data_IF_258669675534
#
_entry.id   IF_258669675534
#
_cell.length_a   1.000
_cell.length_b   1.000
_cell.length_c   1.000
_cell.angle_alpha   90.00
_cell.angle_beta   90.00
_cell.angle_gamma   90.00
#
_symmetry.space_group_name_H-M   'P 1'
#
loop_
_entity.id
_entity.type
_entity.pdbx_description
1 polymer ?
#
# COMPACT_ATOMS: atom_id res chain seq x y z
N UNK A 1 48.16 -10.76 -18.17
CA UNK A 1 47.18 -12.15 -17.36
C UNK A 1 46.32 -11.97 -18.64
N UNK A 2 46.65 -13.04 -19.11
CA UNK A 2 46.68 -13.27 -21.01
C UNK A 2 45.45 -14.32 -21.21
N UNK A 3 44.87 -14.71 -20.22
CA UNK A 3 44.18 -15.55 -20.43
C UNK A 3 42.73 -15.83 -18.99
N UNK A 4 41.56 -16.07 -19.65
CA UNK A 4 40.33 -15.88 -18.92
C UNK A 4 40.20 -17.30 -17.71
N UNK A 5 41.13 -18.43 -18.37
CA UNK A 5 41.46 -19.42 -17.11
C UNK A 5 42.31 -18.59 -15.96
N UNK A 6 43.32 -18.14 -15.99
CA UNK A 6 43.85 -17.60 -15.59
C UNK A 6 43.64 -16.71 -14.06
N UNK A 7 42.45 -16.05 -14.30
CA UNK A 7 41.49 -15.22 -13.81
C UNK A 7 40.99 -16.07 -12.91
N UNK A 8 40.07 -17.20 -13.28
CA UNK A 8 39.13 -17.85 -12.23
C UNK A 8 39.83 -18.61 -11.60
N UNK A 9 40.67 -19.21 -12.00
CA UNK A 9 41.99 -19.94 -11.20
C UNK A 9 42.11 -18.68 -10.28
N UNK A 10 43.00 -17.83 -10.25
CA UNK A 10 42.93 -16.82 -8.91
C UNK A 10 41.88 -16.09 -7.98
N UNK A 11 40.62 -16.32 -8.95
CA UNK A 11 39.51 -15.78 -8.27
C UNK A 11 39.01 -17.13 -7.37
N UNK A 12 39.11 -18.43 -7.53
CA UNK A 12 39.16 -19.75 -6.81
C UNK A 12 39.82 -19.76 -5.50
N UNK A 13 41.18 -19.29 -5.89
CA UNK A 13 42.21 -19.59 -4.97
C UNK A 13 41.97 -18.34 -3.90
N UNK A 14 41.60 -17.27 -4.37
CA UNK A 14 40.62 -15.83 -2.66
C UNK A 14 39.52 -16.78 -2.48
N UNK A 15 38.69 -17.41 -3.52
CA UNK A 15 37.62 -18.07 -2.61
C UNK A 15 38.27 -18.68 -1.31
N UNK A 16 38.82 -19.79 -2.06
CA UNK A 16 39.76 -21.04 -1.05
C UNK A 16 40.54 -20.87 0.25
N UNK A 17 40.64 -19.27 0.12
CA UNK A 17 41.30 -18.46 1.00
C UNK A 17 40.59 -17.97 2.40
N UNK A 18 39.27 -18.19 1.70
CA UNK A 18 37.73 -16.97 2.50
C UNK A 18 38.33 -15.78 2.71
N UNK A 19 38.94 -15.06 1.77
CA UNK A 19 39.49 -13.95 1.47
C UNK A 19 38.28 -13.37 0.89
N UNK A 20 37.65 -13.60 -0.43
CA UNK A 20 36.01 -13.50 -0.40
C UNK A 20 35.08 -14.53 -0.66
N UNK A 21 33.93 -14.33 -0.60
CA UNK A 21 33.01 -15.04 -0.38
C UNK A 21 32.18 -14.57 -1.26
N UNK A 22 31.53 -16.15 -1.93
CA UNK A 22 30.83 -15.89 -3.68
C UNK A 22 30.51 -16.30 -4.70
N UNK A 23 30.13 -16.47 -5.70
CA UNK A 23 29.93 -17.27 -6.54
C UNK A 23 30.27 -16.47 -8.05
N UNK A 24 30.75 -17.23 -8.85
CA UNK A 24 30.81 -16.81 -10.51
C UNK A 24 30.60 -17.44 -11.14
N UNK A 25 29.38 -16.40 -11.92
CA UNK A 25 28.45 -16.02 -12.90
C UNK A 25 29.40 -16.12 -14.57
N UNK A 26 29.98 -17.55 -14.55
CA UNK A 26 30.12 -17.55 -15.87
C UNK A 26 29.71 -17.20 -17.15
N UNK A 27 28.19 -17.18 -17.44
CA UNK A 27 27.24 -16.46 -17.86
C UNK A 27 27.17 -14.88 -18.88
N UNK A 28 27.36 -14.32 -17.32
CA UNK A 28 26.82 -12.95 -17.61
C UNK A 28 28.78 -12.33 -16.92
N UNK A 29 29.65 -13.10 -16.90
CA UNK A 29 31.12 -12.73 -16.57
C UNK A 29 31.22 -11.97 -15.79
N UNK A 30 30.60 -12.45 -14.59
CA UNK A 30 30.21 -11.59 -13.00
C UNK A 30 31.07 -12.14 -11.92
N UNK A 31 31.34 -11.84 -10.84
CA UNK A 31 31.70 -12.53 -10.09
C UNK A 31 30.61 -11.99 -8.72
N UNK A 32 29.55 -12.34 -8.08
CA UNK A 32 28.81 -11.79 -7.29
C UNK A 32 29.39 -12.58 -5.69
N UNK A 33 29.41 -11.34 -5.34
CA UNK A 33 30.58 -10.85 -4.17
C UNK A 33 28.99 -10.75 -2.81
N UNK A 34 29.35 -11.89 -1.75
CA UNK A 34 28.80 -11.78 -0.71
C UNK A 34 29.10 -11.00 0.27
N UNK A 35 30.78 -11.33 0.38
CA UNK A 35 31.16 -10.61 1.80
C UNK A 35 32.82 -11.08 1.10
N UNK A 36 33.69 -10.17 1.51
CA UNK A 36 34.85 -9.87 1.78
C UNK A 36 35.75 -9.40 2.71
N UNK A 37 37.06 -9.36 3.11
CA UNK A 37 37.79 -9.38 4.14
C UNK A 37 38.48 -7.52 3.41
N UNK A 38 38.41 -6.90 4.75
CA UNK A 38 38.92 -5.50 4.48
C UNK A 38 40.49 -5.03 4.60
N UNK A 39 41.34 -5.63 3.56
CA UNK A 39 42.63 -5.72 3.13
C UNK A 39 43.37 -4.83 3.70
N UNK A 40 42.51 -3.40 3.15
CA UNK A 40 43.69 -2.04 3.44
C UNK A 40 42.68 -1.29 3.94
N UNK A 41 42.98 -0.77 5.38
CA UNK A 41 42.26 0.74 5.97
C UNK A 41 43.29 1.71 6.41
N UNK A 42 43.26 2.78 5.21
CA UNK A 42 43.58 4.04 5.36
C UNK A 42 43.27 5.03 6.49
N UNK A 43 44.42 5.61 6.88
CA UNK A 43 43.60 6.43 8.29
C UNK A 43 42.80 8.00 7.84
N UNK A 44 43.16 8.31 6.38
CA UNK A 44 42.14 9.07 5.53
C UNK A 44 41.02 8.79 5.31
N UNK A 45 40.14 7.73 5.29
CA UNK A 45 39.28 7.24 5.02
C UNK A 45 38.47 6.30 6.07
N UNK A 46 38.53 6.56 7.11
CA UNK A 46 38.09 6.19 8.63
C UNK A 46 37.03 7.15 8.41
N UNK A 47 37.20 8.16 8.44
CA UNK A 47 35.97 9.74 8.39
C UNK A 47 34.77 8.92 7.32
N UNK A 48 35.37 8.45 6.26
CA UNK A 48 34.17 8.34 5.24
C UNK A 48 33.40 6.66 5.52
N UNK A 49 34.20 5.88 6.13
CA UNK A 49 33.75 4.90 6.56
C UNK A 49 32.68 5.00 7.55
N UNK A 50 32.82 5.74 8.95
CA UNK A 50 31.99 6.14 9.72
C UNK A 50 31.14 7.11 9.50
N UNK A 51 30.77 7.73 7.77
CA UNK A 51 29.68 8.56 7.55
C UNK A 51 29.30 7.62 6.54
N UNK A 52 29.54 6.22 6.11
CA UNK A 52 28.46 5.54 5.07
C UNK A 52 27.96 4.57 6.26
N UNK A 53 28.41 4.35 7.34
CA UNK A 53 28.03 3.28 8.39
C UNK A 53 26.61 3.95 9.18
N UNK A 54 27.35 5.39 9.46
CA UNK A 54 25.59 6.28 10.41
C UNK A 54 24.72 6.57 8.85
N UNK A 55 25.43 6.87 7.66
CA UNK A 55 23.99 6.68 6.72
C UNK A 55 22.67 5.62 6.56
N UNK A 56 23.88 4.60 6.73
CA UNK A 56 22.87 3.48 6.67
C UNK A 56 22.06 2.83 7.91
N UNK A 57 22.80 3.01 9.30
CA UNK A 57 22.07 3.09 10.31
C UNK A 57 20.50 4.39 10.64
N UNK A 58 20.96 5.36 9.64
CA UNK A 58 19.97 6.54 9.72
C UNK A 58 18.58 5.83 8.21
N UNK A 59 19.10 5.58 7.28
CA UNK A 59 18.85 4.97 6.48
C UNK A 59 17.49 3.25 7.34
N UNK A 60 18.38 2.80 8.22
CA UNK A 60 17.26 2.06 8.81
C UNK A 60 16.48 2.49 9.63
N UNK A 61 16.91 3.32 10.49
CA UNK A 61 15.92 4.07 11.50
C UNK A 61 14.89 4.57 11.00
N UNK A 62 14.77 5.51 9.44
CA UNK A 62 13.74 6.02 8.55
C UNK A 62 13.31 5.31 8.39
N UNK A 63 13.53 3.80 7.95
CA UNK A 63 12.04 2.91 7.34
C UNK A 63 11.59 2.48 8.82
N UNK A 64 12.14 2.02 9.78
CA UNK A 64 11.58 1.29 10.71
C UNK A 64 10.43 2.42 11.41
N UNK A 65 11.08 3.39 11.81
CA UNK A 65 10.16 4.77 11.91
C UNK A 65 8.96 5.12 10.29
N UNK A 66 9.35 4.82 9.75
CA UNK A 66 8.20 4.66 8.87
C UNK A 66 6.98 3.64 9.04
N UNK A 67 7.65 2.54 9.11
CA UNK A 67 7.37 1.16 9.73
C UNK A 67 5.55 1.60 10.62
N UNK A 68 6.70 2.17 12.22
CA UNK A 68 5.66 2.21 13.46
C UNK A 68 4.69 2.90 13.28
N UNK A 69 4.69 4.42 12.31
CA UNK A 69 4.09 5.79 12.04
C UNK A 69 2.95 4.84 11.17
N UNK A 70 2.79 3.74 10.00
CA UNK A 70 1.71 3.19 9.08
C UNK A 70 1.41 2.23 10.16
N UNK A 71 1.58 1.52 11.25
CA UNK A 71 0.72 0.95 12.04
C UNK A 71 0.44 1.67 13.07
N UNK A 72 0.48 2.75 13.34
CA UNK A 72 -0.42 3.72 14.21
C UNK A 72 -1.33 4.30 13.47
N UNK A 73 -1.01 4.73 12.07
CA UNK A 73 -2.16 4.72 11.55
C UNK A 73 -3.31 4.23 11.24
N UNK A 74 -2.56 3.40 10.86
CA UNK A 74 -3.50 1.95 10.40
C UNK A 74 -4.50 1.88 12.07
N UNK A 75 -3.85 1.63 13.26
CA UNK A 75 -4.50 1.02 14.13
C UNK A 75 -5.63 2.32 14.71
N UNK A 76 -5.28 4.10 14.38
CA UNK A 76 -6.25 4.48 15.01
C UNK A 76 -7.03 5.25 13.64
N UNK A 77 -7.04 4.46 12.46
CA UNK A 77 -8.26 4.44 11.71
C UNK A 77 -9.40 3.11 11.97
N UNK A 78 -8.56 1.89 12.58
CA UNK A 78 -9.66 0.68 13.08
C UNK A 78 -10.11 1.28 13.96
N UNK A 79 -9.41 2.52 14.77
CA UNK A 79 -10.36 2.69 16.12
C UNK A 79 -11.41 3.60 15.83
N UNK A 80 -10.97 4.35 15.31
CA UNK A 80 -12.49 5.22 14.85
C UNK A 80 -13.32 5.34 13.66
N UNK A 81 -13.29 3.62 13.25
CA UNK A 81 -14.12 3.42 12.19
C UNK A 81 -15.09 2.12 13.34
N UNK A 82 -14.17 1.63 14.06
CA UNK A 82 -15.21 1.13 14.99
C UNK A 82 -16.15 1.77 15.88
N UNK A 83 -15.56 2.99 16.77
CA UNK A 83 -16.30 4.09 16.93
C UNK A 83 -17.34 4.85 16.56
N UNK A 84 -17.01 5.02 15.46
CA UNK A 84 -18.40 5.49 14.41
C UNK A 84 -19.41 4.06 14.18
N UNK A 85 -18.94 3.06 14.08
CA UNK A 85 -20.07 1.75 13.34
C UNK A 85 -20.98 1.72 14.66
N UNK A 86 -20.19 1.38 16.33
CA UNK A 86 -20.89 1.47 17.38
C UNK A 86 -21.89 3.13 17.44
N UNK A 87 -21.64 4.00 17.51
CA UNK A 87 -22.55 5.19 17.32
C UNK A 87 -23.54 5.10 16.59
N UNK A 88 -23.48 4.49 15.29
CA UNK A 88 -24.45 4.49 14.04
C UNK A 88 -25.25 3.28 14.23
N UNK A 89 -24.73 1.94 15.18
CA UNK A 89 -25.46 1.14 15.76
C UNK A 89 -26.73 1.38 17.09
N UNK A 90 -25.84 2.25 17.86
CA UNK A 90 -26.83 2.80 19.04
C UNK A 90 -27.93 3.60 18.60
N UNK A 91 -27.64 4.62 17.65
CA UNK A 91 -28.45 5.34 17.35
C UNK A 91 -29.24 4.78 16.38
N UNK A 92 -29.38 3.67 15.50
CA UNK A 92 -30.07 2.38 15.54
C UNK A 92 -30.88 2.44 16.64
N UNK A 93 -30.31 1.74 17.39
CA UNK A 93 -31.32 1.48 18.81
C UNK A 93 -32.36 1.87 19.48
N UNK A 94 -31.83 3.17 19.26
CA UNK A 94 -32.32 4.06 19.91
C UNK A 94 -33.77 4.64 18.92
N UNK A 95 -33.59 4.59 17.65
CA UNK A 95 -34.37 5.08 16.47
C UNK A 95 -35.34 4.28 16.13
N UNK A 96 -35.44 3.05 17.16
CA UNK A 96 -36.97 1.95 16.07
C UNK A 96 -37.73 1.35 17.75
N UNK A 97 -37.96 3.35 18.08
CA UNK A 97 -39.29 3.00 18.90
C UNK A 97 -40.28 3.41 18.12
N UNK A 98 -41.39 2.67 17.46
CA UNK A 98 -42.59 2.18 16.24
C UNK A 98 -42.20 3.52 15.01
N UNK A 99 -42.23 2.87 13.71
CA UNK A 99 -42.97 3.18 12.69
C UNK A 99 -44.56 2.92 12.87
N UNK A 100 -45.08 3.78 13.11
CA UNK A 100 -46.42 3.57 12.93
C UNK A 100 -47.02 3.29 11.46
N UNK A 101 -48.07 2.20 11.60
CA UNK A 101 -48.10 1.82 10.71
C UNK A 101 -49.03 2.91 9.20
N UNK A 102 -48.22 2.88 8.27
CA UNK A 102 -48.09 4.34 7.10
C UNK A 102 -46.84 4.74 6.87
N UNK A 103 -45.68 5.03 7.57
CA UNK A 103 -44.61 5.52 7.05
C UNK A 103 -43.99 5.05 6.09
N UNK A 104 -43.27 5.60 5.06
CA UNK A 104 -42.86 4.96 4.22
C UNK A 104 -41.06 5.04 4.52
N UNK A 105 -40.88 3.53 4.24
CA UNK A 105 -39.27 3.23 4.55
C UNK A 105 -37.96 4.12 3.66
N UNK A 106 -37.87 5.63 3.75
CA UNK A 106 -37.01 6.29 2.97
C UNK A 106 -36.29 7.00 4.16
N UNK A 107 -35.14 6.45 5.34
CA UNK A 107 -33.88 7.10 5.95
C UNK A 107 -33.40 6.13 6.36
N UNK A 108 -32.38 5.02 5.51
CA UNK A 108 -31.82 4.17 5.98
C UNK A 108 -30.85 3.97 4.62
N UNK A 109 -30.50 5.19 4.01
CA UNK A 109 -29.57 5.72 2.85
C UNK A 109 -29.10 6.59 3.28
N UNK A 110 -28.02 6.81 3.86
CA UNK A 110 -26.76 8.00 3.85
C UNK A 110 -26.01 7.51 4.35
N UNK A 111 -25.05 6.57 4.72
CA UNK A 111 -23.74 6.93 5.18
C UNK A 111 -23.14 5.72 5.02
N UNK A 112 -22.70 5.88 3.68
CA UNK A 112 -21.45 5.33 3.30
C UNK A 112 -20.11 5.57 3.60
N UNK A 113 -19.13 5.44 4.58
CA UNK A 113 -18.63 5.61 4.85
C UNK A 113 -17.34 6.25 3.69
N UNK A 114 -17.31 7.13 2.74
CA UNK A 114 -16.50 7.15 1.57
C UNK A 114 -14.70 6.42 2.53
N UNK A 115 -14.30 5.93 1.89
CA UNK A 115 -12.93 5.56 2.40
C UNK A 115 -11.78 6.48 1.77
N UNK A 116 -11.30 7.27 3.13
CA UNK A 116 -10.81 8.45 2.75
C UNK A 116 -9.18 7.81 1.53
N UNK A 117 -9.04 8.59 0.70
CA UNK A 117 -7.87 8.09 -0.40
C UNK A 117 -6.43 8.06 0.09
N UNK A 118 -6.28 6.88 0.51
CA UNK A 118 -4.29 7.06 0.37
C UNK A 118 -3.93 8.14 -0.07
N UNK A 119 -3.41 9.09 0.89
CA UNK A 119 -1.94 9.73 0.88
C UNK A 119 -0.70 9.61 1.55
N UNK A 120 -0.11 9.08 0.57
CA UNK A 120 1.16 8.80 1.08
C UNK A 120 2.40 7.61 0.01
N UNK A 121 1.43 8.06 -1.12
CA UNK A 121 2.24 7.15 -2.42
C UNK A 121 3.54 8.63 -3.26
N UNK A 122 4.36 9.21 -2.61
CA UNK A 122 4.94 9.82 -3.76
C UNK A 122 4.96 9.08 -5.11
N UNK A 123 4.72 9.76 -6.06
CA UNK A 123 5.26 9.96 -7.44
C UNK A 123 5.86 8.73 -8.08
N UNK A 124 5.63 8.16 -8.70
CA UNK A 124 6.06 7.49 -10.25
C UNK A 124 5.23 7.43 -11.47
N UNK A 125 5.06 8.09 -12.36
CA UNK A 125 5.07 7.86 -13.74
C UNK A 125 3.29 7.34 -14.03
N UNK A 126 3.07 7.95 -15.00
CA UNK A 126 2.12 7.65 -16.16
C UNK A 126 1.00 7.18 -15.74
N UNK A 127 -0.36 8.10 -16.18
CA UNK A 127 -1.91 7.75 -15.77
C UNK A 127 -2.89 6.76 -16.00
N UNK A 128 -3.57 6.56 -15.40
CA UNK A 128 -5.08 5.94 -15.53
C UNK A 128 -5.99 6.63 -14.18
N UNK A 129 -6.81 7.13 -14.49
CA UNK A 129 -7.90 7.80 -13.64
C UNK A 129 -9.12 8.43 -13.69
N UNK A 130 -9.70 8.37 -14.56
CA UNK A 130 -10.84 9.31 -15.14
C UNK A 130 -11.89 8.30 -15.62
N UNK A 131 -11.54 7.10 -15.69
CA UNK A 131 -12.70 5.97 -16.66
C UNK A 131 -13.54 5.40 -15.66
N UNK A 132 -13.20 5.29 -14.04
CA UNK A 132 -14.41 4.56 -13.65
C UNK A 132 -15.42 5.13 -12.49
N UNK A 133 -14.63 6.75 -12.72
CA UNK A 133 -16.21 7.11 -11.82
C UNK A 133 -17.36 7.55 -12.60
N UNK A 134 -17.45 7.36 -14.05
CA UNK A 134 -19.06 7.90 -15.03
C UNK A 134 -19.73 6.55 -14.92
N UNK A 135 -19.45 5.32 -14.99
CA UNK A 135 -19.96 4.23 -14.78
C UNK A 135 -20.76 3.74 -13.46
N UNK A 136 -20.64 4.35 -12.74
CA UNK A 136 -21.18 4.38 -11.41
C UNK A 136 -22.80 5.59 -11.36
N UNK A 137 -22.50 6.30 -12.19
CA UNK A 137 -23.22 7.36 -12.65
C UNK A 137 -24.22 7.30 -13.14
N UNK A 138 -23.81 6.70 -14.13
CA UNK A 138 -25.17 6.17 -15.18
C UNK A 138 -26.13 4.90 -14.65
N UNK A 139 -25.91 4.36 -13.85
CA UNK A 139 -26.52 2.77 -12.99
C UNK A 139 -27.46 3.52 -12.39
N UNK A 140 -26.85 4.90 -11.42
CA UNK A 140 -27.88 5.37 -10.43
C UNK A 140 -29.24 5.70 -11.21
N UNK A 141 -28.97 6.76 -12.33
CA UNK A 141 -29.72 7.12 -13.33
C UNK A 141 -30.40 6.39 -13.59
N UNK A 142 -30.28 4.99 -14.26
CA UNK A 142 -31.14 4.08 -14.81
C UNK A 142 -32.21 3.28 -14.10
N UNK A 143 -31.89 3.59 -12.93
CA UNK A 143 -32.17 2.57 -11.52
C UNK A 143 -33.88 4.07 -11.61
N UNK A 144 -33.42 4.98 -11.27
CA UNK A 144 -34.29 5.93 -10.59
C UNK A 144 -35.13 6.30 -12.11
N UNK A 145 -34.64 6.41 -13.36
CA UNK A 145 -35.63 6.85 -14.30
C UNK A 145 -36.90 5.17 -14.61
N UNK A 146 -36.16 3.93 -13.92
CA UNK A 146 -37.15 2.67 -14.10
C UNK A 146 -38.37 2.75 -13.09
N UNK A 147 -38.17 3.25 -12.01
CA UNK A 147 -38.86 3.27 -10.65
C UNK A 147 -40.03 4.10 -10.85
N UNK A 148 -39.38 5.67 -11.75
CA UNK A 148 -40.40 6.53 -12.13
C UNK A 148 -41.20 6.40 -12.85
N UNK A 149 -41.31 5.75 -13.91
CA UNK A 149 -41.57 5.35 -14.93
C UNK A 149 -42.83 4.09 -14.45
N UNK A 150 -42.46 2.92 -13.75
CA UNK A 150 -43.17 1.87 -12.82
C UNK A 150 -44.31 2.13 -12.29
N UNK A 151 -44.16 3.42 -11.47
CA UNK A 151 -45.03 4.53 -10.45
C UNK A 151 -46.39 5.32 -11.21
N UNK A 152 -46.22 5.15 -12.69
CA UNK A 152 -47.18 6.19 -13.36
C UNK A 152 -47.75 5.55 -13.87
N UNK A 153 -48.15 4.10 -14.27
CA UNK A 153 -48.91 2.88 -14.65
C UNK A 153 -49.86 2.33 -13.74
N UNK A 154 -49.83 2.63 -12.59
CA UNK A 154 -50.59 2.31 -11.50
C UNK A 154 -51.59 3.36 -11.29
N UNK A 155 -52.49 3.81 -12.36
CA UNK A 155 -53.78 4.33 -11.76
C UNK A 155 -54.87 3.61 -12.00
N UNK A 156 -55.15 3.70 -10.89
CA UNK A 156 -56.58 2.37 -10.94
C UNK A 156 -57.68 2.96 -12.09
N UNK A 157 -58.41 2.29 -12.92
CA UNK A 157 -59.54 2.67 -13.56
C UNK A 157 -60.49 2.76 -12.77
N UNK A 158 -61.41 4.05 -12.36
CA UNK A 158 -62.33 4.45 -11.61
C UNK A 158 -64.03 3.74 -12.85
N UNK A 159 -64.41 2.34 -12.36
CA UNK A 159 -65.69 2.18 -12.44
C UNK A 159 -65.85 1.09 -11.20
#
# INVERSE_FOLDING_TARGET
MRNLRELEDLIIEAVYTDIIQGKLDQRNQLLEVDFCIGRDIRKKDINNIVKTLHEWCDGCEAVLLGIEQQVLRANQYKENHSRTQQQVEAEVRKGTLFPAPGAPCVLLCLVSPVPDEISGYQQTGVGVGVTQSLSLVLSVSFLLLGWQRASRLRKPRMW
#
